data_IF_303269555281
#
_entry.id   IF_303269555281
#
_cell.length_a   1.000
_cell.length_b   1.000
_cell.length_c   1.000
_cell.angle_alpha   90.00
_cell.angle_beta   90.00
_cell.angle_gamma   90.00
#
_symmetry.space_group_name_H-M   'P 1'
#
loop_
_entity.id
_entity.type
_entity.pdbx_description
1 polymer ?
#
# COMPACT_ATOMS: atom_id res chain seq x y z
N UNK A 1 26.82 -12.18 19.83
CA UNK A 1 28.22 -11.95 19.88
C UNK A 1 28.63 -11.71 18.24
N UNK A 2 28.71 -12.56 17.27
CA UNK A 2 29.48 -12.37 15.84
C UNK A 2 28.27 -11.75 14.98
N UNK A 3 27.22 -11.75 15.30
CA UNK A 3 26.38 -10.48 14.49
C UNK A 3 26.58 -9.10 15.37
N UNK A 4 27.16 -8.87 16.45
CA UNK A 4 27.58 -7.66 16.82
C UNK A 4 28.90 -7.31 16.62
N UNK A 5 29.46 -8.47 15.72
CA UNK A 5 31.33 -7.64 15.18
C UNK A 5 31.00 -7.48 13.51
N UNK A 6 29.72 -8.50 12.85
CA UNK A 6 29.46 -7.97 11.85
C UNK A 6 28.87 -6.77 11.54
N UNK A 7 28.12 -5.96 13.10
CA UNK A 7 27.67 -4.90 12.53
C UNK A 7 28.12 -3.72 12.24
N UNK A 8 29.52 -3.82 13.04
CA UNK A 8 30.67 -2.65 13.22
C UNK A 8 30.85 -2.46 11.84
N UNK A 9 31.38 -3.72 11.07
CA UNK A 9 32.16 -3.27 9.96
C UNK A 9 31.17 -2.89 8.82
N UNK A 10 30.18 -3.64 8.96
CA UNK A 10 28.83 -3.56 7.88
C UNK A 10 27.33 -3.58 8.58
N UNK A 11 26.93 -2.58 8.92
CA UNK A 11 25.81 -2.28 9.35
C UNK A 11 24.40 -2.97 8.65
N UNK A 12 24.22 -3.40 7.67
CA UNK A 12 23.64 -3.76 6.21
C UNK A 12 23.81 -5.65 7.09
N UNK A 13 24.80 -6.01 7.31
CA UNK A 13 24.89 -7.32 8.09
C UNK A 13 24.65 -7.81 8.88
N UNK A 14 24.51 -6.76 9.91
CA UNK A 14 24.20 -7.04 11.04
C UNK A 14 22.63 -6.81 11.57
N UNK A 15 21.82 -5.90 10.09
CA UNK A 15 20.28 -5.60 10.35
C UNK A 15 20.17 -7.17 9.73
N UNK A 16 20.40 -7.65 8.68
CA UNK A 16 20.20 -8.81 7.75
C UNK A 16 19.96 -9.95 8.93
N UNK A 17 21.41 -9.96 9.58
CA UNK A 17 21.74 -11.90 10.36
C UNK A 17 20.56 -11.58 12.09
N UNK A 18 20.31 -9.77 12.31
CA UNK A 18 19.59 -9.80 13.13
C UNK A 18 17.99 -10.28 12.66
N UNK A 19 17.66 -9.62 11.71
CA UNK A 19 15.88 -9.59 11.24
C UNK A 19 15.61 -11.64 10.80
N UNK A 20 16.70 -12.31 10.32
CA UNK A 20 16.64 -13.34 10.12
C UNK A 20 16.60 -14.45 10.97
N UNK A 21 17.63 -14.05 12.16
CA UNK A 21 17.75 -15.00 13.21
C UNK A 21 17.39 -14.64 14.41
N UNK A 22 17.54 -13.55 14.60
CA UNK A 22 17.32 -13.32 16.27
C UNK A 22 15.69 -12.77 16.45
N UNK A 23 15.22 -11.78 15.55
CA UNK A 23 14.08 -11.19 15.53
C UNK A 23 13.11 -12.63 15.92
N UNK A 24 13.17 -13.49 14.94
CA UNK A 24 12.29 -14.52 14.76
C UNK A 24 12.45 -15.42 16.76
N UNK A 25 13.31 -15.01 17.27
CA UNK A 25 13.41 -15.59 18.61
C UNK A 25 12.97 -14.82 19.50
N UNK A 26 13.16 -13.58 19.36
CA UNK A 26 12.48 -12.57 20.06
C UNK A 26 10.39 -12.37 20.30
N UNK A 27 10.05 -13.14 18.82
CA UNK A 27 8.76 -13.74 18.74
C UNK A 27 7.94 -15.17 19.83
N UNK A 28 9.39 -15.80 19.77
CA UNK A 28 9.23 -16.99 20.68
C UNK A 28 8.51 -16.87 22.21
N UNK A 29 7.53 -17.40 22.39
CA UNK A 29 7.15 -17.74 24.12
C UNK A 29 8.42 -18.05 24.93
N UNK A 30 9.25 -18.32 24.83
CA UNK A 30 10.40 -18.98 25.43
C UNK A 30 11.44 -18.18 25.33
N UNK A 31 11.80 -16.71 25.16
CA UNK A 31 12.53 -15.60 25.17
C UNK A 31 12.53 -15.24 26.40
N UNK A 32 13.65 -15.75 26.83
CA UNK A 32 13.84 -14.70 28.49
C UNK A 32 14.06 -13.09 27.98
N UNK A 33 13.30 -12.63 29.05
CA UNK A 33 13.60 -10.88 29.23
C UNK A 33 15.66 -10.46 29.10
N UNK A 34 16.46 -11.11 29.57
CA UNK A 34 17.40 -10.58 28.80
C UNK A 34 17.94 -10.70 27.63
N UNK A 35 17.64 -12.24 26.81
CA UNK A 35 18.31 -12.24 25.99
C UNK A 35 17.18 -10.73 24.85
N UNK A 36 15.98 -11.08 25.09
CA UNK A 36 15.19 -10.26 24.30
C UNK A 36 15.62 -8.25 24.57
N UNK A 37 16.44 -8.35 25.62
CA UNK A 37 17.17 -7.21 26.00
C UNK A 37 18.12 -6.98 24.73
N UNK A 38 19.01 -7.79 25.02
CA UNK A 38 20.27 -8.24 24.16
C UNK A 38 20.37 -8.17 22.44
N UNK A 39 18.94 -8.05 22.55
CA UNK A 39 18.35 -8.50 20.64
C UNK A 39 18.23 -7.13 20.39
N UNK A 40 17.38 -6.30 21.56
CA UNK A 40 16.96 -5.02 21.37
C UNK A 40 18.47 -3.80 20.99
N UNK A 41 18.99 -4.19 21.67
CA UNK A 41 20.34 -3.19 22.29
C UNK A 41 21.19 -2.85 20.88
N UNK A 42 21.28 -4.61 19.94
CA UNK A 42 21.72 -4.63 18.89
C UNK A 42 21.75 -4.06 17.62
N UNK A 43 20.05 -4.29 17.56
CA UNK A 43 19.55 -3.47 16.50
C UNK A 43 19.61 -1.98 16.75
N UNK A 44 19.50 -1.32 18.14
CA UNK A 44 19.52 -0.20 18.41
C UNK A 44 20.92 0.39 18.25
N UNK A 45 21.68 -0.37 18.37
CA UNK A 45 23.09 -0.05 18.33
C UNK A 45 23.51 -0.26 16.47
N UNK A 46 22.60 -0.63 15.85
CA UNK A 46 22.78 -0.85 14.29
C UNK A 46 21.85 0.65 13.85
N UNK A 47 20.88 1.35 14.24
CA UNK A 47 19.71 2.27 13.93
C UNK A 47 20.84 3.90 14.34
N UNK A 48 21.54 3.17 15.42
CA UNK A 48 22.20 4.62 16.18
C UNK A 48 23.20 4.87 15.28
N UNK A 49 24.06 4.95 14.23
CA UNK A 49 24.50 4.89 13.14
C UNK A 49 23.99 6.33 12.27
N UNK A 50 24.52 7.57 12.12
CA UNK A 50 23.72 8.72 11.81
C UNK A 50 22.91 8.72 10.32
N UNK A 51 24.51 7.76 10.03
CA UNK A 51 23.76 7.14 8.18
C UNK A 51 23.01 5.44 7.89
N UNK A 52 22.66 5.34 9.11
CA UNK A 52 21.97 4.05 9.19
C UNK A 52 20.60 4.28 8.02
N UNK A 53 19.80 4.88 8.48
CA UNK A 53 18.75 5.14 7.27
C UNK A 53 19.13 5.20 6.04
N UNK A 54 19.91 6.14 5.25
CA UNK A 54 20.30 6.15 4.24
C UNK A 54 21.20 4.56 3.69
N UNK A 55 22.05 4.19 4.46
CA UNK A 55 22.62 3.07 4.32
C UNK A 55 21.92 1.74 4.12
N UNK A 56 20.70 1.64 5.34
CA UNK A 56 19.84 0.26 5.29
C UNK A 56 18.64 0.40 3.73
N UNK A 57 18.32 1.78 3.90
CA UNK A 57 17.23 1.72 2.65
C UNK A 57 17.24 1.78 1.14
N UNK A 58 18.91 2.23 1.02
CA UNK A 58 19.60 2.19 -0.36
C UNK A 58 20.28 0.59 -0.24
N UNK A 59 20.58 0.19 0.51
CA UNK A 59 20.81 -1.34 0.66
C UNK A 59 20.15 -2.58 1.27
N UNK A 60 18.46 -2.01 0.89
CA UNK A 60 17.69 -2.72 1.88
C UNK A 60 17.47 -4.14 0.93
N UNK A 61 18.00 -4.29 -0.45
CA UNK A 61 17.80 -5.83 -0.78
C UNK A 61 19.28 -5.75 -1.35
N UNK A 62 20.48 -6.79 -1.24
CA UNK A 62 21.83 -6.57 -1.14
C UNK A 62 21.71 -9.16 -1.92
N UNK A 63 22.91 -8.62 -2.84
CA UNK A 63 22.27 -10.27 -3.58
C UNK A 63 21.36 -11.09 -4.24
N UNK A 64 20.12 -10.14 -3.86
CA UNK A 64 18.77 -10.66 -4.31
C UNK A 64 18.12 -11.17 -2.95
N UNK A 65 18.42 -10.62 -1.96
CA UNK A 65 17.93 -11.21 -0.51
C UNK A 65 17.66 -10.07 0.11
N UNK A 66 16.55 -9.82 0.73
CA UNK A 66 15.83 -8.55 2.02
C UNK A 66 16.88 -8.66 3.03
N UNK A 67 17.09 -7.22 3.61
CA UNK A 67 17.81 -7.07 4.71
C UNK A 67 16.76 -7.70 5.80
N UNK A 68 15.06 -7.60 5.45
CA UNK A 68 13.77 -7.78 6.38
C UNK A 68 13.03 -8.50 5.57
N UNK A 69 12.87 -9.63 5.64
CA UNK A 69 12.17 -10.01 4.56
C UNK A 69 10.47 -10.25 5.13
N UNK A 70 9.28 -10.64 4.38
CA UNK A 70 7.95 -10.32 5.07
C UNK A 70 8.22 -10.96 5.89
N UNK A 71 8.14 -12.25 6.51
CA UNK A 71 7.97 -12.85 7.81
C UNK A 71 8.41 -12.03 9.24
N UNK A 72 9.67 -11.71 8.68
CA UNK A 72 10.14 -10.66 9.58
C UNK A 72 9.65 -9.51 9.98
N UNK A 73 9.13 -9.16 8.78
CA UNK A 73 8.84 -7.89 8.64
C UNK A 73 6.93 -8.08 9.35
N UNK A 74 6.32 -9.15 9.41
CA UNK A 74 5.22 -9.59 10.51
C UNK A 74 5.49 -8.99 11.24
N UNK A 75 6.54 -10.02 12.34
CA UNK A 75 7.07 -10.16 13.32
C UNK A 75 7.27 -8.98 14.18
N UNK A 76 7.95 -8.13 13.43
CA UNK A 76 8.33 -6.31 13.67
C UNK A 76 6.86 -6.04 14.13
N UNK A 77 6.17 -5.93 12.96
CA UNK A 77 4.76 -5.03 13.29
C UNK A 77 4.11 -5.63 14.49
N UNK A 78 3.89 -7.17 14.82
CA UNK A 78 2.83 -7.48 15.79
C UNK A 78 3.70 -6.77 17.24
N UNK A 79 5.36 -7.14 17.13
CA UNK A 79 6.02 -6.83 18.29
C UNK A 79 5.71 -5.17 18.71
N UNK A 80 5.59 -4.56 18.01
CA UNK A 80 5.51 -2.71 17.79
C UNK A 80 3.80 -2.17 18.03
N UNK A 81 3.16 -3.24 17.55
CA UNK A 81 1.94 -2.74 17.85
C UNK A 81 0.81 -3.72 18.94
N UNK A 82 1.45 -4.59 19.93
CA UNK A 82 0.79 -5.50 20.99
C UNK A 82 -0.89 -4.90 21.14
N UNK A 83 -1.57 -5.86 21.60
CA UNK A 83 -2.73 -5.77 22.13
C UNK A 83 -2.34 -4.98 23.57
N UNK A 84 -3.26 -3.49 24.19
CA UNK A 84 -3.32 -3.17 25.07
C UNK A 84 -2.26 -3.99 26.61
N UNK A 85 -3.32 -5.19 26.69
CA UNK A 85 -2.79 -5.79 27.73
C UNK A 85 -1.42 -6.68 27.84
N UNK A 86 -0.87 -7.04 26.51
CA UNK A 86 0.21 -7.23 26.48
C UNK A 86 1.50 -6.62 26.15
N UNK A 87 1.49 -5.20 25.92
CA UNK A 87 1.70 -3.96 25.96
C UNK A 87 3.07 -4.11 26.98
N UNK A 88 4.83 -4.64 27.32
CA UNK A 88 5.27 -4.31 28.52
C UNK A 88 6.84 -3.66 28.05
N UNK A 89 7.84 -3.22 28.84
CA UNK A 89 8.64 -2.23 28.99
C UNK A 89 9.61 -2.33 27.26
N UNK A 90 9.50 -3.49 26.49
CA UNK A 90 10.23 -3.65 25.81
C UNK A 90 9.53 -3.39 24.22
N UNK A 91 8.05 -3.44 24.64
CA UNK A 91 7.27 -2.48 23.71
C UNK A 91 7.59 -1.08 22.97
N UNK A 92 7.69 0.06 24.15
CA UNK A 92 8.18 1.34 23.37
C UNK A 92 9.92 1.08 22.78
N UNK A 93 10.47 0.48 23.28
CA UNK A 93 12.30 -0.25 22.00
C UNK A 93 11.43 -0.08 20.80
N UNK A 94 10.71 -1.13 20.34
CA UNK A 94 10.69 -1.14 19.30
C UNK A 94 9.47 -0.67 18.26
N UNK A 95 8.56 0.39 19.34
CA UNK A 95 8.00 1.35 18.51
C UNK A 95 8.77 2.61 18.30
N UNK A 96 9.72 2.58 19.20
CA UNK A 96 11.11 3.48 18.77
C UNK A 96 11.94 3.10 17.33
N UNK A 97 11.91 1.71 17.41
CA UNK A 97 12.89 1.16 16.34
C UNK A 97 12.15 0.92 14.86
N UNK A 98 10.81 0.78 14.94
CA UNK A 98 9.77 0.89 14.01
C UNK A 98 9.68 1.51 12.68
N UNK A 99 9.79 2.72 12.86
CA UNK A 99 9.48 3.79 11.63
C UNK A 99 10.61 3.64 10.42
N UNK A 100 11.82 3.58 11.07
CA UNK A 100 13.12 2.94 10.14
C UNK A 100 12.86 1.55 9.39
N UNK A 101 12.91 0.73 10.68
CA UNK A 101 12.46 -0.70 10.14
C UNK A 101 11.64 -1.29 9.08
N UNK A 102 10.27 -0.37 9.13
CA UNK A 102 9.17 -0.68 7.93
C UNK A 102 9.78 0.04 7.01
N UNK A 103 10.38 1.00 6.95
CA UNK A 103 10.83 1.58 5.22
C UNK A 103 11.88 0.85 4.64
N UNK A 104 12.63 0.46 5.58
CA UNK A 104 13.85 -0.70 4.88
C UNK A 104 13.28 -2.00 4.62
N UNK A 105 11.81 -2.04 5.03
CA UNK A 105 11.43 -3.53 4.67
C UNK A 105 10.61 -3.28 3.78
N UNK A 106 10.20 -1.96 3.36
CA UNK A 106 9.34 -1.51 2.22
C UNK A 106 9.93 -1.11 0.65
N UNK A 107 11.63 -0.86 1.31
CA UNK A 107 12.42 -0.42 0.24
C UNK A 107 12.33 -1.74 -0.83
N UNK A 108 12.68 -0.97 -2.08
CA UNK A 108 12.47 -2.04 -3.49
C UNK A 108 12.71 -1.04 -4.29
N UNK A 109 12.96 -1.94 -5.67
CA UNK A 109 12.34 -1.54 -7.30
C UNK A 109 11.15 -1.49 -7.41
N UNK A 110 10.06 -0.54 -7.38
CA UNK A 110 9.08 -0.53 -7.97
C UNK A 110 8.66 -1.73 -9.54
N UNK A 111 7.81 -2.12 -9.43
CA UNK A 111 6.92 -3.00 -10.59
C UNK A 111 7.83 -4.40 -10.72
N UNK A 112 9.15 -4.62 -10.01
CA UNK A 112 10.15 -5.84 -9.67
C UNK A 112 9.27 -6.59 -10.13
N UNK A 113 10.05 -8.02 -10.69
CA UNK A 113 8.90 -8.96 -10.65
C UNK A 113 9.35 -9.48 -9.07
N UNK A 114 10.57 -9.74 -8.38
CA UNK A 114 10.81 -9.37 -7.15
C UNK A 114 9.67 -9.11 -5.89
N UNK A 115 9.84 -7.37 -6.37
CA UNK A 115 8.74 -6.43 -5.77
C UNK A 115 7.34 -7.13 -5.48
N UNK A 116 7.26 -7.41 -6.38
CA UNK A 116 5.67 -8.17 -6.76
C UNK A 116 5.24 -9.18 -6.23
N UNK A 117 6.54 -10.19 -5.52
CA UNK A 117 6.20 -11.60 -4.77
C UNK A 117 6.22 -11.20 -3.64
N UNK A 118 6.92 -10.32 -3.37
CA UNK A 118 7.32 -9.60 -1.68
C UNK A 118 5.78 -8.63 -1.78
N UNK A 119 5.44 -7.95 -2.39
CA UNK A 119 4.30 -7.38 -1.88
C UNK A 119 2.98 -7.92 -1.56
N UNK A 120 2.91 -9.08 -2.44
CA UNK A 120 1.75 -10.07 -1.85
C UNK A 120 1.96 -10.39 -0.87
N UNK A 121 3.10 -10.88 0.08
CA UNK A 121 3.33 -11.44 1.34
C UNK A 121 3.19 -10.92 2.05
N UNK A 122 3.42 -9.45 1.46
CA UNK A 122 3.18 -8.72 2.98
C UNK A 122 1.58 -8.10 3.09
N UNK A 123 1.29 -8.09 1.91
CA UNK A 123 -0.24 -7.67 1.64
C UNK A 123 -1.20 -8.67 2.78
N UNK A 124 -0.94 -10.11 2.04
CA UNK A 124 -1.28 -11.49 2.72
C UNK A 124 -1.40 -11.29 4.12
N UNK A 125 -0.22 -10.96 4.83
CA UNK A 125 0.16 -10.96 6.28
C UNK A 125 -0.47 -9.62 7.07
N UNK A 126 -0.26 -8.59 5.94
CA UNK A 126 -1.40 -7.19 6.39
C UNK A 126 -2.97 -7.22 6.41
N UNK A 127 -3.22 -8.04 5.63
CA UNK A 127 -4.83 -8.27 5.40
C UNK A 127 -5.31 -9.19 7.10
N UNK A 128 -4.43 -9.93 6.67
CA UNK A 128 -4.85 -10.97 8.21
C UNK A 128 -4.55 -10.50 9.63
N UNK A 129 -3.41 -9.30 9.58
CA UNK A 129 -3.15 -8.99 10.76
C UNK A 129 -4.78 -7.46 11.37
N UNK A 130 -5.03 -7.25 10.35
CA UNK A 130 -6.11 -6.50 10.01
C UNK A 130 -7.37 -6.72 10.99
N UNK A 131 -7.79 -8.14 10.93
CA UNK A 131 -8.66 -8.76 11.11
C UNK A 131 -9.10 -9.50 12.88
N UNK A 132 -7.79 -9.16 13.21
CA UNK A 132 -7.05 -9.96 14.49
C UNK A 132 -7.62 -9.43 16.10
N UNK A 133 -8.76 -8.24 15.98
CA UNK A 133 -9.22 -7.99 16.96
C UNK A 133 -8.83 -6.62 17.73
N UNK A 134 -7.14 -6.57 17.25
CA UNK A 134 -6.34 -6.24 18.20
C UNK A 134 -7.02 -4.41 17.37
N UNK A 135 -7.23 -3.38 17.59
CA UNK A 135 -7.81 -2.25 17.30
C UNK A 135 -6.18 -1.53 16.35
N UNK A 136 -5.32 -1.18 17.60
CA UNK A 136 -3.37 -0.52 17.00
C UNK A 136 -3.04 -1.20 15.83
N UNK A 137 -2.87 -2.32 16.23
CA UNK A 137 -2.38 -3.75 15.28
C UNK A 137 -2.99 -3.26 13.65
N UNK A 138 -5.02 -3.41 14.05
CA UNK A 138 -5.50 -3.69 12.62
C UNK A 138 -5.28 -2.14 11.98
N UNK A 139 -5.26 -0.95 12.55
CA UNK A 139 -4.66 0.91 12.10
C UNK A 139 -3.42 0.06 11.27
N UNK A 140 -2.60 -0.26 11.71
CA UNK A 140 -1.34 -0.17 11.31
C UNK A 140 -1.02 -1.42 9.91
N UNK A 141 -1.43 -2.29 9.83
CA UNK A 141 -1.77 -3.51 9.75
C UNK A 141 -2.83 -3.05 7.99
N UNK A 142 -4.08 -2.23 8.01
CA UNK A 142 -5.05 -1.82 7.12
C UNK A 142 -4.09 -0.86 6.65
N UNK A 143 -3.09 -0.37 6.97
CA UNK A 143 -2.08 1.01 6.20
C UNK A 143 -1.36 0.32 5.48
N UNK A 144 -1.27 -0.84 5.62
CA UNK A 144 0.78 -1.61 5.12
C UNK A 144 -0.54 -2.10 3.97
N UNK A 145 -1.22 -2.86 4.21
CA UNK A 145 -2.06 -3.62 2.97
C UNK A 145 -2.58 -2.27 2.12
N UNK A 146 -2.98 -1.12 2.44
CA UNK A 146 -3.19 0.38 1.38
C UNK A 146 -1.89 0.36 0.53
N UNK A 147 -0.81 0.47 1.18
CA UNK A 147 0.70 0.67 1.12
C UNK A 147 0.44 -0.10 -0.68
N UNK A 148 0.58 -1.62 0.33
CA UNK A 148 0.56 -3.12 -0.63
C UNK A 148 -0.13 -2.89 -2.18
N UNK A 149 -1.54 -2.55 -1.78
CA UNK A 149 -2.24 -2.12 -3.16
C UNK A 149 -1.73 -1.47 -3.98
N UNK A 150 -1.18 -0.02 -3.36
CA UNK A 150 -0.86 0.92 -4.79
C UNK A 150 0.28 0.04 -5.21
N UNK A 151 1.55 -0.02 -4.49
CA UNK A 151 2.57 -0.84 -5.32
C UNK A 151 2.69 -2.00 -6.10
N UNK A 152 1.70 -2.67 -5.87
CA UNK A 152 1.38 -3.89 -6.91
C UNK A 152 -0.02 -4.35 -6.95
N UNK A 153 -0.78 -3.95 -8.46
CA UNK A 153 -2.08 -4.02 -8.67
C UNK A 153 -2.20 -5.63 -8.16
N UNK A 154 -1.35 -6.63 -8.62
CA UNK A 154 -1.48 -8.05 -8.46
C UNK A 154 -2.27 -7.90 -7.16
N UNK A 155 -1.98 -7.21 -6.17
CA UNK A 155 -2.70 -7.61 -5.03
C UNK A 155 -4.39 -7.81 -4.58
N UNK A 156 -4.86 -6.75 -5.70
CA UNK A 156 -6.67 -6.43 -5.81
C UNK A 156 -6.73 -7.85 -6.35
N UNK A 157 -6.18 -8.63 -6.96
CA UNK A 157 -6.81 -9.97 -7.67
C UNK A 157 -6.52 -11.14 -6.36
N UNK A 158 -5.14 -10.68 -5.39
CA UNK A 158 -5.16 -11.35 -4.43
C UNK A 158 -6.19 -11.43 -3.36
N UNK A 159 -6.27 -9.99 -3.26
CA UNK A 159 -7.57 -9.78 -1.87
C UNK A 159 -9.23 -10.49 -2.38
N UNK A 160 -9.19 -10.13 -3.48
CA UNK A 160 -10.30 -11.36 -3.97
C UNK A 160 -10.65 -12.39 -3.57
N UNK A 161 -9.52 -13.02 -4.11
CA UNK A 161 -9.34 -14.86 -3.68
C UNK A 161 -9.29 -14.85 -2.14
N UNK A 162 -8.65 -13.88 -1.16
CA UNK A 162 -8.70 -13.65 0.23
C UNK A 162 -10.33 -13.14 1.04
N UNK A 163 -11.04 -12.46 0.12
CA UNK A 163 -11.96 -11.61 1.07
C UNK A 163 -13.00 -12.60 1.80
N UNK A 164 -13.48 -13.42 1.29
CA UNK A 164 -14.55 -14.25 1.85
C UNK A 164 -14.07 -14.60 3.24
N UNK A 165 -12.71 -15.56 3.45
CA UNK A 165 -12.08 -15.80 4.43
C UNK A 165 -11.90 -14.97 5.40
N UNK A 166 -11.37 -13.36 4.93
CA UNK A 166 -10.92 -12.30 5.28
C UNK A 166 -12.31 -11.13 5.61
N UNK A 167 -13.46 -11.33 5.53
CA UNK A 167 -14.53 -10.49 5.34
C UNK A 167 -13.96 -9.14 7.10
N UNK A 168 -14.22 -9.58 7.71
CA UNK A 168 -14.06 -8.44 9.32
C UNK A 168 -12.45 -8.08 8.54
N UNK A 169 -11.29 -8.15 8.63
CA UNK A 169 -10.42 -7.98 7.96
C UNK A 169 -10.74 -6.79 6.54
N UNK A 170 -11.36 -7.21 5.89
CA UNK A 170 -11.38 -6.73 4.52
C UNK A 170 -12.29 -4.85 4.85
N UNK A 171 -13.36 -5.56 6.08
CA UNK A 171 -13.80 -4.04 6.31
C UNK A 171 -12.89 -2.99 6.64
N UNK A 172 -12.00 -3.46 7.57
CA UNK A 172 -11.40 -2.72 8.37
C UNK A 172 -10.23 -2.05 7.21
N UNK A 173 -9.73 -2.71 6.09
CA UNK A 173 -8.76 -1.95 5.19
C UNK A 173 -9.42 -0.77 4.26
N UNK A 174 -11.01 -1.43 4.03
CA UNK A 174 -11.75 -0.75 3.39
C UNK A 174 -12.14 0.71 3.83
N UNK A 175 -12.42 0.70 5.11
CA UNK A 175 -12.42 1.89 6.23
C UNK A 175 -11.33 2.93 6.21
N UNK A 176 -10.35 1.85 6.36
CA UNK A 176 -8.85 2.77 6.49
C UNK A 176 -8.67 3.57 5.24
N UNK A 177 -9.05 2.75 4.25
CA UNK A 177 -8.76 3.09 2.75
C UNK A 177 -9.88 5.12 2.35
N UNK A 178 -11.21 4.80 2.68
CA UNK A 178 -11.93 5.32 2.93
C UNK A 178 -11.08 6.96 3.45
N UNK A 179 -10.75 6.81 4.88
CA UNK A 179 -10.33 7.43 5.39
C UNK A 179 -9.41 8.07 4.95
N UNK A 180 -8.04 7.57 4.72
CA UNK A 180 -6.60 8.18 3.73
C UNK A 180 -7.43 8.68 2.73
N UNK A 181 -8.24 8.35 1.93
CA UNK A 181 -8.75 9.30 0.86
C UNK A 181 -9.10 10.98 1.18
N UNK A 182 -10.27 10.82 2.28
CA UNK A 182 -10.59 11.90 2.92
C UNK A 182 -9.24 12.70 3.46
N UNK A 183 -7.96 12.63 3.53
CA UNK A 183 -7.27 13.48 3.97
C UNK A 183 -6.58 13.74 3.02
N UNK A 184 -6.19 12.54 2.11
CA UNK A 184 -4.99 12.75 0.82
C UNK A 184 -5.85 11.60 -0.09
N UNK A 185 -5.81 11.91 -1.36
CA UNK A 185 -6.14 11.20 -2.28
C UNK A 185 -4.95 10.14 -2.55
N UNK A 186 -5.60 9.20 -2.45
CA UNK A 186 -4.43 7.65 -2.74
C UNK A 186 -4.09 8.11 -4.50
N UNK A 187 -2.51 8.30 -4.63
CA UNK A 187 -1.92 8.29 -6.03
C UNK A 187 -1.87 6.71 -6.31
N UNK A 188 -2.91 6.86 -7.39
CA UNK A 188 -2.92 5.57 -8.50
C UNK A 188 -3.00 5.76 -9.66
N UNK A 189 -2.36 4.98 -11.02
CA UNK A 189 -2.15 5.03 -12.19
C UNK A 189 -3.77 5.22 -12.80
N UNK A 190 -3.93 5.52 -13.98
CA UNK A 190 -5.11 5.33 -14.48
C UNK A 190 -5.40 3.95 -14.23
N UNK A 191 -4.53 2.86 -15.19
CA UNK A 191 -4.45 1.53 -14.90
C UNK A 191 -4.73 0.80 -13.67
N UNK A 192 -4.42 1.59 -12.63
CA UNK A 192 -4.45 0.94 -11.10
C UNK A 192 -5.95 1.08 -10.80
N UNK A 193 -6.71 2.41 -11.06
CA UNK A 193 -7.77 3.04 -10.31
C UNK A 193 -8.52 1.88 -11.32
N UNK A 194 -8.56 1.75 -12.82
CA UNK A 194 -9.38 0.85 -13.49
C UNK A 194 -9.44 -0.52 -12.59
N UNK A 195 -8.32 -1.04 -12.46
CA UNK A 195 -8.13 -2.70 -11.95
C UNK A 195 -9.05 -2.37 -10.12
N UNK A 196 -8.67 -1.42 -9.40
CA UNK A 196 -9.42 -0.86 -8.25
C UNK A 196 -10.52 -0.89 -8.55
N UNK A 197 -11.48 -0.44 -9.07
CA UNK A 197 -12.89 -0.16 -9.83
C UNK A 197 -13.11 -1.41 -9.62
N UNK A 198 -12.60 -2.44 -10.50
CA UNK A 198 -12.91 -3.36 -10.90
C UNK A 198 -13.11 -4.40 -10.09
N UNK A 199 -12.39 -4.38 -9.11
CA UNK A 199 -12.06 -5.32 -7.19
C UNK A 199 -13.33 -4.57 -6.85
N UNK A 200 -13.30 -3.71 -6.42
CA UNK A 200 -14.81 -3.15 -5.77
C UNK A 200 -15.99 -3.57 -6.40
N UNK A 201 -15.99 -3.44 -7.25
CA UNK A 201 -16.96 -3.92 -8.38
C UNK A 201 -17.07 -6.04 -7.98
N UNK A 202 -16.78 -6.06 -8.13
CA UNK A 202 -16.17 -8.04 -7.48
C UNK A 202 -16.34 -8.38 -6.06
N UNK A 203 -16.00 -7.57 -5.40
CA UNK A 203 -16.07 -7.53 -4.00
C UNK A 203 -17.46 -7.10 -3.63
N UNK A 204 -18.11 -6.30 -4.08
CA UNK A 204 -20.07 -6.12 -4.33
C UNK A 204 -20.61 -6.87 -4.21
N UNK A 205 -20.57 -7.94 -5.76
CA UNK A 205 -21.00 -8.88 -6.09
C UNK A 205 -21.57 -9.96 -5.27
N UNK A 206 -19.73 -10.61 -4.46
CA UNK A 206 -20.06 -10.95 -3.36
C UNK A 206 -20.28 -11.10 -2.10
N UNK A 207 -20.19 -9.40 -2.03
CA UNK A 207 -21.33 -9.25 -0.45
C UNK A 207 -22.77 -9.52 -0.94
N UNK A 208 -23.30 -9.04 -1.95
CA UNK A 208 -24.39 -9.07 -2.27
C UNK A 208 -25.20 -11.01 -2.64
N UNK A 209 -24.15 -11.59 -2.58
CA UNK A 209 -24.22 -12.99 -2.59
C UNK A 209 -24.29 -12.86 -1.43
N UNK A 210 -23.66 -12.80 -0.49
CA UNK A 210 -23.46 -13.51 1.23
C UNK A 210 -25.09 -12.55 1.44
N UNK A 211 -24.88 -11.76 1.13
CA UNK A 211 -26.47 -11.21 2.07
C UNK A 211 -27.89 -11.70 1.27
N UNK A 212 -27.60 -12.52 0.38
CA UNK A 212 -28.83 -13.25 -0.30
C UNK A 212 -28.95 -14.79 0.55
N UNK A 213 -27.95 -15.17 0.87
CA UNK A 213 -27.98 -16.22 1.30
C UNK A 213 -28.81 -16.54 2.75
N UNK A 214 -29.46 -15.36 3.40
CA UNK A 214 -30.39 -15.61 4.42
C UNK A 214 -30.32 -15.78 5.69
N UNK A 215 -28.65 -15.63 6.19
CA UNK A 215 -28.20 -15.89 7.30
C UNK A 215 -28.40 -14.92 8.14
N UNK A 216 -28.96 -14.65 9.15
CA UNK A 216 -29.08 -13.46 10.04
C UNK A 216 -28.32 -13.68 11.32
N UNK A 217 -26.90 -13.34 10.75
CA UNK A 217 -25.68 -13.92 11.86
C UNK A 217 -24.31 -12.24 11.65
N UNK A 218 -23.66 -12.80 12.47
CA UNK A 218 -22.31 -11.63 12.53
C UNK A 218 -22.07 -11.74 10.98
N UNK A 219 -21.48 -12.39 10.00
CA UNK A 219 -21.24 -11.92 8.63
C UNK A 219 -22.52 -11.00 7.69
N UNK A 220 -23.51 -11.49 8.31
CA UNK A 220 -24.33 -10.42 7.70
C UNK A 220 -24.55 -8.69 7.46
N UNK A 221 -23.83 -8.12 8.67
CA UNK A 221 -23.43 -7.12 9.38
C UNK A 221 -22.67 -6.46 8.47
N UNK A 222 -21.29 -7.41 8.41
CA UNK A 222 -20.03 -7.22 8.04
C UNK A 222 -20.42 -6.92 6.38
N UNK A 223 -21.30 -8.34 5.83
CA UNK A 223 -21.07 -7.70 4.03
C UNK A 223 -22.27 -6.78 4.05
N UNK A 224 -23.08 -6.26 5.05
CA UNK A 224 -23.31 -4.80 4.56
C UNK A 224 -22.53 -3.71 4.52
N UNK A 225 -21.91 -3.76 5.81
CA UNK A 225 -20.57 -2.46 6.12
C UNK A 225 -19.91 -2.89 4.99
N UNK A 226 -19.37 -3.83 4.27
CA UNK A 226 -18.36 -3.68 3.30
C UNK A 226 -18.93 -3.14 1.86
N UNK A 227 -20.21 -3.79 1.64
CA UNK A 227 -20.77 -3.14 0.26
C UNK A 227 -21.10 -1.25 0.28
N UNK A 228 -21.10 -0.97 2.06
CA UNK A 228 -21.43 0.23 2.05
C UNK A 228 -19.86 1.02 1.82
N UNK A 229 -18.75 0.20 2.36
CA UNK A 229 -17.44 1.24 1.42
C UNK A 229 -16.96 0.71 0.42
N UNK A 230 -17.28 -0.41 -0.26
CA UNK A 230 -17.37 -0.66 -1.78
C UNK A 230 -18.12 0.85 -2.91
N UNK A 231 -18.99 0.93 -2.08
CA UNK A 231 -20.28 1.88 -2.97
C UNK A 231 -19.13 3.24 -2.83
N UNK A 232 -18.73 3.61 -1.85
CA UNK A 232 -18.45 5.23 -1.52
C UNK A 232 -16.64 5.24 -2.08
N UNK A 233 -16.23 3.70 -2.17
CA UNK A 233 -14.73 3.55 -3.16
C UNK A 233 -15.15 3.93 -4.20
N UNK A 234 -16.59 3.27 -4.50
CA UNK A 234 -16.55 3.37 -6.55
C UNK A 234 -16.73 4.30 -6.89
N UNK A 235 -17.90 5.55 -5.99
CA UNK A 235 -17.76 6.68 -6.23
C UNK A 235 -16.72 7.55 -6.49
N UNK A 236 -15.93 7.92 -5.54
CA UNK A 236 -14.77 8.14 -5.24
C UNK A 236 -13.62 7.94 -7.10
N UNK A 237 -13.39 6.97 -6.82
CA UNK A 237 -13.34 6.66 -8.15
C UNK A 237 -13.55 7.17 -9.51
N UNK A 238 -14.64 6.62 -9.65
CA UNK A 238 -15.53 7.39 -11.02
C UNK A 238 -15.19 8.84 -11.01
N UNK A 239 -15.38 9.45 -9.53
CA UNK A 239 -15.58 11.20 -9.89
C UNK A 239 -13.89 11.10 -10.10
N UNK A 240 -12.92 10.81 -9.88
CA UNK A 240 -12.01 10.83 -9.94
C UNK A 240 -11.22 10.95 -11.39
N UNK A 241 -11.90 10.12 -12.19
CA UNK A 241 -12.09 9.92 -13.57
C UNK A 241 -12.84 11.22 -14.96
N UNK A 242 -13.73 11.57 -14.27
CA UNK A 242 -14.48 12.90 -14.20
C UNK A 242 -13.57 13.67 -15.40
N UNK A 243 -12.63 13.96 -15.39
CA UNK A 243 -11.73 14.59 -16.12
C UNK A 243 -11.43 14.15 -17.36
N UNK A 244 -11.27 13.03 -17.58
CA UNK A 244 -11.21 11.80 -18.87
C UNK A 244 -12.13 11.89 -19.88
N UNK A 245 -13.97 11.60 -18.98
CA UNK A 245 -15.20 11.70 -20.26
C UNK A 245 -14.85 13.24 -20.85
N UNK A 246 -14.19 14.49 -20.38
CA UNK A 246 -14.24 15.60 -21.09
C UNK A 246 -13.18 15.49 -22.31
N UNK A 247 -12.28 15.26 -22.29
CA UNK A 247 -11.14 14.56 -23.13
C UNK A 247 -11.35 14.13 -24.47
N UNK A 248 -12.31 12.92 -24.07
CA UNK A 248 -13.08 12.06 -24.69
C UNK A 248 -14.07 13.03 -25.94
N UNK A 249 -14.44 13.50 -25.36
CA UNK A 249 -15.76 14.03 -25.92
C UNK A 249 -15.16 15.23 -27.04
N UNK A 250 -14.05 16.09 -26.41
CA UNK A 250 -13.33 16.52 -27.01
C UNK A 250 -13.06 15.72 -28.81
N UNK A 251 -12.55 15.33 -28.09
CA UNK A 251 -11.53 14.57 -29.37
C UNK A 251 -12.62 13.92 -30.72
N UNK A 252 -13.46 13.74 -30.14
CA UNK A 252 -14.88 13.09 -30.99
C UNK A 252 -15.37 13.94 -31.97
N UNK A 253 -15.41 15.28 -31.46
CA UNK A 253 -15.65 16.54 -31.83
C UNK A 253 -14.87 17.30 -32.80
N UNK A 254 -13.65 16.64 -32.51
CA UNK A 254 -12.98 17.07 -33.09
C UNK A 254 -12.47 16.50 -34.47
N UNK A 255 -12.86 14.95 -34.30
CA UNK A 255 -13.01 14.19 -35.41
C UNK A 255 -13.72 14.38 -36.35
N UNK A 256 -15.25 14.88 -36.30
CA UNK A 256 -16.22 15.06 -36.57
C UNK A 256 -16.36 16.55 -37.26
N UNK A 257 -15.71 17.39 -36.79
CA UNK A 257 -15.15 18.79 -36.95
C UNK A 257 -14.10 18.74 -38.81
N UNK A 258 -13.27 17.56 -38.34
CA UNK A 258 -12.51 17.64 -39.27
C UNK A 258 -13.12 16.76 -40.64
N UNK A 259 -13.71 15.93 -40.33
CA UNK A 259 -14.63 15.46 -41.37
C UNK A 259 -15.30 16.16 -42.67
N UNK A 260 -15.95 17.20 -41.74
CA UNK A 260 -17.17 17.85 -42.34
C UNK A 260 -15.92 19.31 -42.71
N UNK A 261 -14.86 19.57 -42.62
CA UNK A 261 -14.03 20.56 -43.15
C UNK A 261 -12.66 20.40 -44.42
N UNK A 262 -12.82 18.97 -44.55
CA UNK A 262 -11.75 18.47 -45.51
C UNK A 262 -12.33 19.27 -46.74
N UNK A 263 -13.37 19.48 -47.38
CA UNK A 263 -13.63 19.82 -48.40
C UNK A 263 -13.37 21.10 -48.85
N UNK A 264 -12.77 22.27 -47.58
CA UNK A 264 -12.25 23.87 -47.58
C UNK A 264 -10.49 23.71 -47.47
N UNK A 265 -9.58 24.41 -48.34
CA UNK A 265 -8.46 24.64 -48.05
C UNK A 265 -8.11 25.53 -47.07
N UNK A 266 -8.64 26.52 -47.41
CA UNK A 266 -8.82 28.02 -46.41
C UNK A 266 -9.13 27.57 -44.69
N UNK A 267 -10.10 26.75 -44.31
CA UNK A 267 -10.07 26.26 -43.23
C UNK A 267 -8.97 25.22 -42.69
N UNK A 268 -7.98 24.62 -43.22
CA UNK A 268 -6.92 23.27 -42.82
C UNK A 268 -5.80 24.51 -42.54
N UNK A 269 -5.89 25.92 -43.15
CA UNK A 269 -4.57 26.76 -43.00
C UNK A 269 -5.09 27.41 -41.76
N UNK A 270 -5.93 27.65 -41.16
CA UNK A 270 -6.67 28.57 -40.13
C UNK A 270 -6.49 27.30 -39.00
N UNK A 271 -6.93 26.42 -39.33
CA UNK A 271 -6.93 25.25 -38.05
C UNK A 271 -5.55 25.11 -37.35
N UNK A 272 -4.60 24.81 -38.84
CA UNK A 272 -3.06 24.86 -38.70
C UNK A 272 -2.48 25.66 -37.32
N UNK A 273 -2.91 27.18 -37.92
CA UNK A 273 -2.40 28.36 -37.25
C UNK A 273 -3.13 28.12 -35.69
N UNK A 274 -4.37 28.11 -35.51
CA UNK A 274 -4.91 27.98 -34.29
C UNK A 274 -4.75 26.89 -33.09
N UNK A 275 -3.91 25.30 -33.75
CA UNK A 275 -3.66 24.27 -32.93
C UNK A 275 -1.55 24.98 -32.68
N UNK A 276 -1.13 25.78 -33.86
CA UNK A 276 0.37 26.23 -33.24
C UNK A 276 0.35 27.34 -32.35
N UNK A 277 -0.82 27.99 -32.45
CA UNK A 277 -1.56 28.79 -31.21
C UNK A 277 -1.33 28.20 -30.04
N UNK A 278 -1.93 27.21 -29.21
CA UNK A 278 -1.95 26.50 -28.35
C UNK A 278 -0.66 26.34 -28.07
N UNK A 279 -0.35 26.72 -26.84
CA UNK A 279 0.88 26.45 -25.87
C UNK A 279 0.18 25.58 -25.39
N UNK A 280 0.73 24.04 -25.48
CA UNK A 280 0.56 22.75 -24.45
C UNK A 280 1.10 23.43 -23.36
N UNK A 281 2.33 24.08 -23.15
CA UNK A 281 3.06 24.33 -22.10
C UNK A 281 2.08 24.84 -20.96
N UNK A 282 1.18 26.30 -21.75
CA UNK A 282 0.41 26.60 -20.38
C UNK A 282 -1.02 25.83 -20.24
N UNK A 283 -1.19 25.08 -21.23
CA UNK A 283 -2.27 23.60 -20.92
C UNK A 283 -1.98 22.88 -19.42
N UNK A 284 -0.88 22.06 -19.64
CA UNK A 284 0.17 21.32 -18.75
C UNK A 284 -0.01 22.01 -17.71
N UNK A 285 0.72 23.12 -17.43
CA UNK A 285 0.72 24.16 -16.20
C UNK A 285 -0.64 24.19 -15.45
N UNK A 286 -1.63 25.01 -16.54
CA UNK A 286 -3.06 25.01 -15.95
C UNK A 286 -3.31 23.41 -14.94
N UNK A 287 -3.07 22.68 -15.39
CA UNK A 287 -3.66 21.32 -15.17
C UNK A 287 -2.84 20.82 -14.16
N UNK A 288 -0.91 20.83 -13.89
CA UNK A 288 -0.82 20.52 -12.68
C UNK A 288 -0.87 21.71 -11.24
N UNK A 289 -1.49 23.26 -12.23
CA UNK A 289 -1.82 24.02 -11.07
C UNK A 289 -2.99 23.52 -10.24
N UNK A 290 -4.33 23.06 -11.01
CA UNK A 290 -5.65 22.08 -10.89
C UNK A 290 -5.23 21.04 -9.77
N UNK A 291 -4.31 20.32 -9.94
CA UNK A 291 -3.53 19.17 -8.94
C UNK A 291 -3.05 19.89 -7.51
N UNK A 292 -2.55 21.33 -7.33
CA UNK A 292 -2.47 20.88 -6.01
C UNK A 292 -3.04 22.15 -5.15
N UNK A 293 -4.62 21.96 -5.11
CA UNK A 293 -5.50 22.98 -4.67
C UNK A 293 -6.53 21.93 -4.34
#
# INVERSE_FOLDING_TARGET
WMMAQASQGDISVGLYSWAHNLLPVVSSKSCNPQSRDLILQLVEKILSNPKARTILVNGAVRKGERLIPPPSFEILVRLAFPASSARVKATERFEAIYPLLKEVSLAGAPGSKAMKQVTQQIFTSALKAAGEGNPVLAKEAAAIAIWALTQNVDCCKHWENLYNDNLGASVTVLKKLIDEWKQRPVKLTPADTLTLSRTMKSLRLKNEEGLAEGGNGANHSLYKDADKCCKVISGKLSSCGGCIKGIAITAVLAAAGAAVLSANPEAITELKTLVESWDFNKFTESVMAAFKN
#
